data_IF_571805322591
#
_entry.id   IF_571805322591
#
_cell.length_a   1.000
_cell.length_b   1.000
_cell.length_c   1.000
_cell.angle_alpha   90.00
_cell.angle_beta   90.00
_cell.angle_gamma   90.00
#
_symmetry.space_group_name_H-M   'P 1'
#
loop_
_entity.id
_entity.type
_entity.pdbx_description
1 polymer ?
#
# COMPACT_ATOMS: atom_id res chain seq x y z
N UNK A 1 3.61 13.91 0.48
CA UNK A 1 2.49 12.72 0.61
C UNK A 1 1.72 12.71 0.09
N UNK A 2 0.54 12.37 -1.03
CA UNK A 2 -0.51 12.81 -1.53
C UNK A 2 -1.67 12.12 -0.43
N UNK A 3 -2.48 13.10 0.63
CA UNK A 3 -3.53 13.05 1.41
C UNK A 3 -3.93 11.91 1.40
N UNK A 4 -4.74 11.19 0.05
CA UNK A 4 -5.51 10.11 -0.08
C UNK A 4 -4.46 9.05 0.27
N UNK A 5 -3.15 8.68 -0.81
CA UNK A 5 -2.70 7.84 -1.16
C UNK A 5 -1.91 7.40 0.56
N UNK A 6 -1.65 8.27 1.47
CA UNK A 6 -1.27 7.67 2.46
C UNK A 6 -2.39 7.13 4.10
N UNK A 7 -3.93 7.55 3.39
CA UNK A 7 -4.94 7.06 4.04
C UNK A 7 -5.51 5.95 3.42
N UNK A 8 -5.68 5.58 2.11
CA UNK A 8 -5.20 4.34 1.75
C UNK A 8 -4.45 3.16 2.49
N UNK A 9 -3.06 3.70 2.11
CA UNK A 9 -1.88 2.82 2.37
C UNK A 9 -1.93 2.56 4.34
N UNK A 10 -2.44 3.55 5.16
CA UNK A 10 -2.69 3.51 6.55
C UNK A 10 -3.68 1.90 6.25
N UNK A 11 -4.97 2.45 5.92
CA UNK A 11 -6.25 1.43 6.19
C UNK A 11 -5.51 0.11 5.59
N UNK A 12 -4.94 0.11 4.47
CA UNK A 12 -3.97 -1.52 4.32
C UNK A 12 -3.80 -1.74 5.21
N UNK A 13 -2.61 -1.11 5.88
CA UNK A 13 -1.60 -1.76 7.32
C UNK A 13 -2.04 -1.85 8.36
N UNK A 14 -3.49 -0.74 8.57
CA UNK A 14 -3.81 -1.32 10.15
C UNK A 14 -5.02 -2.63 9.80
N UNK A 15 -5.40 -2.78 8.57
CA UNK A 15 -6.31 -4.16 8.28
C UNK A 15 -5.42 -5.35 8.42
N UNK A 16 -4.06 -5.16 7.93
CA UNK A 16 -3.21 -6.51 7.66
C UNK A 16 -2.79 -6.51 9.09
N UNK A 17 -2.40 -5.93 9.76
CA UNK A 17 -1.91 -5.88 11.39
C UNK A 17 -3.41 -6.92 11.91
N UNK A 18 -4.51 -5.80 11.85
CA UNK A 18 -5.73 -7.06 12.39
C UNK A 18 -5.51 -8.29 12.37
N UNK A 19 -5.85 -8.45 10.98
CA UNK A 19 -6.20 -9.81 10.80
C UNK A 19 -4.42 -10.55 11.16
N UNK A 20 -3.33 -10.63 10.80
CA UNK A 20 -2.36 -11.36 11.35
C UNK A 20 -2.65 -11.67 12.96
N UNK A 21 -2.75 -10.32 13.29
CA UNK A 21 -3.30 -9.82 14.74
C UNK A 21 -3.95 -11.20 15.60
N UNK A 22 -5.26 -11.46 14.82
CA UNK A 22 -6.44 -12.80 15.07
C UNK A 22 -5.47 -13.78 14.81
N UNK A 23 -4.55 -13.93 13.95
CA UNK A 23 -4.21 -15.56 13.34
C UNK A 23 -2.55 -15.71 14.63
N UNK A 24 -1.65 -14.47 14.42
CA UNK A 24 -1.01 -15.19 15.78
C UNK A 24 -1.65 -15.31 17.21
N UNK A 25 -2.48 -14.74 17.37
CA UNK A 25 -3.58 -14.59 19.02
C UNK A 25 -3.71 -16.52 18.85
N UNK A 26 -4.79 -16.96 17.73
CA UNK A 26 -5.23 -18.37 17.12
C UNK A 26 -3.98 -19.14 17.88
N UNK A 27 -2.60 -18.88 16.53
CA UNK A 27 -1.79 -19.86 17.13
C UNK A 27 -0.74 -19.69 18.11
N UNK A 28 -0.69 -18.27 18.71
CA UNK A 28 -0.12 -18.41 20.25
C UNK A 28 -1.52 -19.28 21.19
N UNK A 29 -2.96 -19.33 21.10
CA UNK A 29 -3.38 -20.39 21.63
C UNK A 29 -2.90 -21.45 21.77
N UNK A 30 -3.03 -22.48 20.31
CA UNK A 30 -2.62 -23.49 20.04
C UNK A 30 -0.94 -23.93 20.51
N UNK A 31 -0.17 -22.90 20.66
CA UNK A 31 0.96 -23.35 20.94
C UNK A 31 1.05 -23.75 22.25
N UNK A 32 0.32 -23.00 23.33
CA UNK A 32 0.16 -22.84 24.35
C UNK A 32 -0.71 -24.30 25.16
N UNK A 33 -1.16 -24.83 24.28
CA UNK A 33 -2.54 -25.70 24.74
C UNK A 33 -1.41 -27.30 24.07
N UNK A 34 -1.48 -27.12 22.40
CA UNK A 34 -0.62 -28.40 21.45
C UNK A 34 0.70 -28.63 22.03
N UNK A 35 1.66 -27.42 22.63
CA UNK A 35 3.29 -27.90 22.45
C UNK A 35 3.87 -29.11 23.57
N UNK A 36 4.84 -29.96 23.81
CA UNK A 36 5.51 -31.03 21.82
C UNK A 36 4.48 -31.52 21.17
N UNK A 37 3.16 -31.51 21.52
CA UNK A 37 2.38 -32.74 21.01
C UNK A 37 1.94 -32.15 19.54
N UNK A 38 0.45 -32.43 19.16
CA UNK A 38 -0.82 -32.71 17.90
C UNK A 38 0.08 -31.64 16.58
N UNK A 39 0.03 -31.56 15.71
CA UNK A 39 0.69 -30.37 14.58
C UNK A 39 1.41 -29.34 15.26
N UNK A 40 2.44 -29.96 15.52
CA UNK A 40 3.57 -29.04 16.05
C UNK A 40 4.22 -28.12 14.76
N UNK A 41 4.59 -28.92 13.84
CA UNK A 41 5.37 -28.34 12.46
C UNK A 41 3.77 -27.22 11.66
N UNK A 42 2.60 -27.33 11.61
CA UNK A 42 1.35 -26.43 11.58
C UNK A 42 1.67 -25.06 12.34
N UNK A 43 1.84 -25.57 13.61
CA UNK A 43 1.66 -24.38 14.53
C UNK A 43 2.59 -23.63 14.81
N UNK A 44 3.88 -24.00 14.74
CA UNK A 44 5.24 -23.06 14.07
C UNK A 44 4.83 -22.38 12.88
N UNK A 45 4.86 -22.87 11.75
CA UNK A 45 4.71 -22.40 10.78
C UNK A 45 3.86 -21.07 10.47
N UNK A 46 2.49 -21.33 11.52
CA UNK A 46 1.30 -20.04 11.83
C UNK A 46 2.27 -18.73 12.22
N UNK A 47 2.77 -19.51 13.79
CA UNK A 47 3.59 -18.53 14.59
C UNK A 47 4.42 -17.73 13.78
N UNK A 48 5.35 -18.33 12.95
CA UNK A 48 6.75 -17.67 12.06
C UNK A 48 5.96 -16.71 10.71
N UNK A 49 5.17 -17.17 10.31
CA UNK A 49 4.48 -16.31 9.22
C UNK A 49 3.79 -14.97 9.98
N UNK A 50 2.64 -15.24 10.89
CA UNK A 50 2.11 -14.22 11.51
C UNK A 50 3.39 -13.16 12.03
N UNK A 51 4.24 -13.22 12.56
CA UNK A 51 4.97 -12.76 13.36
C UNK A 51 5.61 -12.15 11.74
N UNK A 52 6.22 -12.31 11.36
CA UNK A 52 7.21 -12.34 10.00
C UNK A 52 6.01 -11.18 9.37
N UNK A 53 4.98 -11.06 8.83
CA UNK A 53 4.63 -10.22 8.37
C UNK A 53 4.40 -8.84 9.16
N UNK A 54 4.15 -8.85 10.72
CA UNK A 54 3.95 -7.63 11.59
C UNK A 54 5.29 -7.08 11.43
N UNK A 55 6.11 -7.82 11.37
CA UNK A 55 7.80 -7.40 11.24
C UNK A 55 7.84 -6.59 10.19
N UNK A 56 8.11 -7.34 9.27
CA UNK A 56 8.15 -6.80 8.08
C UNK A 56 7.30 -5.53 7.74
N UNK A 57 6.03 -5.23 8.23
CA UNK A 57 5.28 -4.03 7.84
C UNK A 57 5.66 -3.25 8.69
N UNK A 58 5.97 -3.53 10.02
CA UNK A 58 6.85 -2.50 10.51
C UNK A 58 8.14 -1.74 9.90
N UNK A 59 8.86 -2.44 9.32
CA UNK A 59 10.15 -2.47 8.69
C UNK A 59 10.00 -1.18 7.55
N UNK A 60 8.60 -1.54 6.55
CA UNK A 60 8.19 -1.13 5.79
C UNK A 60 7.17 0.50 5.75
N UNK A 61 7.18 0.36 6.83
CA UNK A 61 6.64 1.80 7.10
C UNK A 61 7.90 2.74 6.99
N UNK A 62 9.17 2.11 7.97
CA UNK A 62 9.82 3.15 8.28
C UNK A 62 10.39 3.27 7.24
N UNK A 63 11.10 2.45 5.94
CA UNK A 63 11.67 2.24 4.96
C UNK A 63 10.96 1.68 3.55
N UNK A 64 10.03 3.14 3.74
CA UNK A 64 8.65 3.18 2.42
C UNK A 64 9.69 3.11 0.68
N UNK A 65 10.18 2.08 0.26
CA UNK A 65 10.86 2.09 -1.00
C UNK A 65 9.81 0.91 -1.87
N UNK A 66 9.74 1.27 -2.79
CA UNK A 66 8.81 0.23 -4.04
C UNK A 66 9.82 -1.00 -4.02
N UNK A 67 11.23 -0.46 -4.08
CA UNK A 67 12.31 -1.92 -4.36
C UNK A 67 11.96 -3.01 -3.25
N UNK A 68 11.67 -2.43 -1.91
CA UNK A 68 11.64 -3.76 -0.95
C UNK A 68 10.42 -3.85 -0.83
N UNK A 69 9.06 -3.01 -0.74
CA UNK A 69 7.82 -3.28 -0.73
C UNK A 69 7.02 -4.36 -1.48
N UNK A 70 7.30 -3.92 -2.84
CA UNK A 70 7.33 -5.29 -4.36
C UNK A 70 8.16 -6.69 -3.43
N UNK A 71 8.95 -7.08 -3.55
CA UNK A 71 9.10 -7.85 -3.02
C UNK A 71 9.07 -8.50 -1.41
N UNK A 72 9.17 -7.64 -0.66
CA UNK A 72 8.28 -8.11 0.52
C UNK A 72 6.47 -8.77 0.73
N UNK A 73 5.86 -7.55 -0.20
CA UNK A 73 4.46 -7.99 -0.53
C UNK A 73 4.55 -9.64 -1.30
N UNK A 74 5.36 -10.34 -2.38
CA UNK A 74 5.46 -11.43 -3.15
C UNK A 74 5.50 -12.54 -2.09
N UNK A 75 6.54 -12.29 -1.71
CA UNK A 75 7.29 -13.43 -0.21
C UNK A 75 5.87 -13.73 0.74
N UNK A 76 5.46 -12.37 1.11
CA UNK A 76 4.13 -12.73 2.09
C UNK A 76 2.75 -12.94 1.28
N UNK A 77 2.63 -13.04 0.15
CA UNK A 77 1.48 -13.37 -0.54
C UNK A 77 1.74 -14.82 -0.46
N UNK A 78 3.15 -15.42 -0.79
CA UNK A 78 3.45 -16.75 -0.76
C UNK A 78 3.45 -17.09 0.17
N UNK A 79 3.83 -16.83 1.40
CA UNK A 79 3.59 -17.71 2.81
C UNK A 79 2.08 -17.76 3.04
N UNK A 80 1.28 -16.87 2.93
CA UNK A 80 -0.25 -16.80 3.15
C UNK A 80 -0.71 -17.53 2.48
N UNK A 81 -0.72 -18.05 1.47
CA UNK A 81 -0.48 -18.89 0.36
C UNK A 81 -0.80 -20.21 0.80
N UNK A 82 0.74 -20.58 0.88
CA UNK A 82 0.91 -21.84 1.95
C UNK A 82 0.18 -22.31 3.20
N UNK A 83 -0.14 -21.28 4.07
CA UNK A 83 -0.71 -21.41 5.18
C UNK A 83 -2.04 -21.59 5.00
N UNK A 84 -2.91 -21.15 3.99
CA UNK A 84 -3.79 -21.16 3.18
C UNK A 84 -4.44 -22.53 2.79
N UNK A 85 -3.40 -23.14 1.75
CA UNK A 85 -3.07 -24.54 1.09
C UNK A 85 -2.71 -25.40 2.50
N UNK A 86 -1.84 -25.34 3.29
CA UNK A 86 -1.49 -26.60 4.47
C UNK A 86 -2.84 -26.20 5.50
N UNK A 87 -3.76 -25.63 5.96
CA UNK A 87 -4.88 -25.51 6.60
C UNK A 87 -5.65 -26.27 5.78
N UNK A 88 -6.21 -26.03 4.64
CA UNK A 88 -7.14 -26.98 3.99
C UNK A 88 -6.44 -28.46 4.55
N UNK A 89 -5.49 -28.81 4.51
CA UNK A 89 -5.03 -30.38 3.96
C UNK A 89 -5.02 -30.88 5.40
N UNK A 90 -4.94 -29.95 6.79
CA UNK A 90 -4.36 -30.46 7.83
C UNK A 90 -6.50 -31.08 8.32
N UNK A 91 -6.93 -30.00 8.09
CA UNK A 91 -8.79 -30.17 8.35
C UNK A 91 -9.28 -30.94 7.64
N UNK A 92 -9.28 -31.36 6.40
CA UNK A 92 -9.85 -32.01 5.09
C UNK A 92 -11.66 -30.69 4.88
N UNK A 93 -12.04 -31.46 4.17
CA UNK A 93 -12.99 -31.12 3.11
C UNK A 93 -14.24 -31.29 4.77
N UNK A 94 -14.11 -31.68 5.73
CA UNK A 94 -15.14 -32.19 6.90
C UNK A 94 -15.91 -30.69 7.32
N UNK A 95 -17.51 -30.59 7.72
CA UNK A 95 -17.91 -29.68 8.48
C UNK A 95 -17.54 -30.03 9.98
N UNK A 96 -17.55 -28.53 10.83
CA UNK A 96 -17.12 -29.20 11.71
C UNK A 96 -18.37 -28.94 13.31
N UNK A 97 -19.46 -29.06 12.47
CA UNK A 97 -21.04 -29.48 12.80
C UNK A 97 -21.22 -30.62 13.29
N UNK A 98 -20.55 -31.61 12.56
CA UNK A 98 -20.76 -33.16 12.27
C UNK A 98 -19.83 -33.85 12.86
N UNK A 99 -18.56 -32.93 13.64
CA UNK A 99 -17.46 -33.64 14.76
C UNK A 99 -18.18 -33.98 16.02
N UNK A 100 -18.43 -34.97 16.58
CA UNK A 100 -18.50 -35.43 17.72
C UNK A 100 -18.15 -34.37 18.95
N UNK A 101 -18.04 -34.17 19.94
CA UNK A 101 -17.69 -33.01 21.04
C UNK A 101 -16.77 -33.72 21.46
N UNK A 102 -16.81 -35.33 21.67
CA UNK A 102 -15.08 -35.95 22.19
C UNK A 102 -13.62 -34.97 22.28
N UNK A 103 -13.64 -35.23 23.42
CA UNK A 103 -12.28 -33.85 23.99
C UNK A 103 -11.04 -35.21 24.10
N UNK A 104 -10.30 -34.62 22.56
CA UNK A 104 -8.73 -35.46 22.35
C UNK A 104 -7.90 -34.70 23.40
N UNK A 105 -7.12 -35.56 24.01
CA UNK A 105 -6.25 -35.39 24.93
C UNK A 105 -5.66 -34.12 24.67
N UNK A 106 -5.71 -32.99 25.96
CA UNK A 106 -5.64 -31.31 26.15
C UNK A 106 -6.47 -30.73 25.60
N UNK A 107 -7.56 -30.93 26.68
CA UNK A 107 -8.17 -30.01 27.33
C UNK A 107 -9.62 -29.47 25.87
N UNK A 108 -9.49 -29.35 24.94
CA UNK A 108 -10.21 -29.15 23.70
C UNK A 108 -10.74 -29.87 23.01
N UNK A 109 -11.93 -29.78 22.57
CA UNK A 109 -13.03 -30.60 22.15
C UNK A 109 -12.27 -30.62 20.60
N UNK A 110 -12.62 -32.01 19.99
CA UNK A 110 -12.26 -31.65 18.33
C UNK A 110 -12.70 -30.92 17.23
N UNK A 111 -14.21 -30.96 18.03
CA UNK A 111 -14.95 -29.38 17.35
C UNK A 111 -14.33 -28.55 17.14
N UNK A 112 -14.09 -27.86 18.76
CA UNK A 112 -13.14 -26.66 18.52
C UNK A 112 -12.16 -26.21 17.87
N UNK A 113 -11.35 -27.69 17.95
CA UNK A 113 -9.82 -27.34 16.99
C UNK A 113 -10.26 -26.92 15.22
N UNK A 114 -11.65 -27.88 15.15
CA UNK A 114 -11.69 -27.76 13.40
C UNK A 114 -12.45 -26.38 13.20
N UNK A 115 -13.30 -25.82 14.14
CA UNK A 115 -13.62 -24.19 14.02
C UNK A 115 -12.36 -23.00 13.91
N UNK A 116 -11.57 -23.22 15.40
CA UNK A 116 -10.58 -22.23 14.95
C UNK A 116 -9.45 -22.72 13.69
N UNK A 117 -9.47 -23.65 13.44
CA UNK A 117 -8.30 -23.86 11.94
C UNK A 117 -9.20 -23.29 10.79
N UNK A 118 -10.60 -23.43 10.84
CA UNK A 118 -10.85 -22.85 9.89
C UNK A 118 -11.05 -21.32 10.07
N UNK A 119 -11.30 -20.91 10.76
CA UNK A 119 -10.65 -19.49 10.76
C UNK A 119 -9.70 -19.00 10.57
N UNK A 120 -8.95 -19.68 11.30
CA UNK A 120 -7.06 -19.67 10.29
C UNK A 120 -7.17 -20.05 9.00
N UNK A 121 -7.59 -20.92 8.37
CA UNK A 121 -7.82 -20.79 6.60
C UNK A 121 -8.80 -19.58 6.29
N UNK A 122 -9.46 -19.61 6.62
CA UNK A 122 -10.25 -17.99 5.95
C UNK A 122 -9.32 -16.98 6.42
N UNK A 123 -8.97 -16.23 6.95
CA UNK A 123 -7.99 -15.54 6.98
C UNK A 123 -6.58 -15.26 6.25
N UNK A 124 -5.97 -16.37 5.74
CA UNK A 124 -4.37 -16.75 5.37
C UNK A 124 -5.56 -16.47 3.73
N UNK A 125 -6.75 -17.29 3.71
CA UNK A 125 -6.88 -16.88 2.37
C UNK A 125 -7.13 -15.14 1.65
N UNK A 126 -7.89 -14.37 3.28
CA UNK A 126 -8.49 -13.16 2.75
C UNK A 126 -7.23 -11.86 2.62
N UNK A 127 -6.02 -13.03 3.65
CA UNK A 127 -4.41 -11.96 3.78
C UNK A 127 -4.01 -12.00 2.29
N UNK A 128 -3.78 -13.36 1.66
CA UNK A 128 -3.07 -13.85 0.62
C UNK A 128 -3.94 -12.70 -0.72
N UNK A 129 -5.05 -12.74 -0.77
CA UNK A 129 -6.30 -11.96 -1.55
C UNK A 129 -5.80 -10.51 -1.53
N UNK A 130 -5.72 -9.87 -0.50
CA UNK A 130 -5.49 -8.55 0.29
C UNK A 130 -3.79 -8.26 -0.40
N UNK A 131 -2.88 -9.05 -0.19
CA UNK A 131 -1.91 -8.66 -0.95
C UNK A 131 -1.43 -8.87 -2.59
N UNK A 132 -2.37 -9.77 -2.83
CA UNK A 132 -1.91 -10.05 -4.27
C UNK A 132 -2.84 -8.50 -4.91
N UNK A 133 -3.86 -8.05 -4.64
CA UNK A 133 -4.50 -6.70 -4.77
C UNK A 133 -3.49 -5.60 -4.54
N UNK A 134 -2.54 -5.43 -3.04
CA UNK A 134 -1.87 -4.72 -3.23
C UNK A 134 -0.99 -4.46 -4.22
N UNK A 135 -0.18 -5.92 -4.40
CA UNK A 135 0.86 -5.42 -5.41
C UNK A 135 0.70 -5.59 -6.15
N UNK A 136 -0.47 -5.78 -7.38
CA UNK A 136 -0.81 -5.32 -8.18
C UNK A 136 -1.20 -4.26 -8.34
N UNK A 137 -1.70 -3.16 -7.65
CA UNK A 137 -2.00 -2.21 -7.43
C UNK A 137 -0.41 -1.19 -7.47
N UNK A 138 0.35 -1.46 -6.63
CA UNK A 138 1.19 -0.98 -6.48
C UNK A 138 2.14 -1.14 -7.95
N UNK A 139 2.22 -2.12 -8.61
CA UNK A 139 2.81 -2.68 -9.94
C UNK A 139 2.43 -1.83 -11.19
N UNK A 140 0.79 -1.47 -11.04
CA UNK A 140 0.10 -0.68 -11.68
C UNK A 140 0.99 0.47 -11.42
N UNK A 141 1.09 1.20 -10.44
CA UNK A 141 1.55 2.76 -10.06
C UNK A 141 3.37 2.61 -10.47
N UNK A 142 3.93 2.16 -10.68
CA UNK A 142 5.01 2.22 -10.86
C UNK A 142 5.19 2.27 -12.15
N UNK A 143 4.67 1.66 -13.10
CA UNK A 143 4.42 0.90 -14.50
C UNK A 143 3.65 2.74 -15.32
N UNK A 144 2.75 3.38 -13.99
CA UNK A 144 2.36 4.61 -14.93
C UNK A 144 3.36 5.54 -14.86
N UNK A 145 3.85 5.68 -13.21
CA UNK A 145 4.73 6.64 -12.83
C UNK A 145 6.40 6.28 -14.37
N UNK A 146 6.30 5.32 -14.66
CA UNK A 146 8.03 5.08 -15.69
C UNK A 146 7.17 5.79 -17.01
N UNK A 147 6.24 4.86 -17.35
CA UNK A 147 5.42 6.40 -18.77
C UNK A 147 5.81 7.73 -18.63
N UNK A 148 4.96 8.41 -17.51
CA UNK A 148 5.31 9.61 -17.23
C UNK A 148 6.84 9.83 -16.89
N UNK A 149 8.06 9.24 -17.59
CA UNK A 149 9.28 9.65 -17.87
C UNK A 149 10.17 9.55 -16.24
N UNK A 150 9.83 9.45 -15.44
CA UNK A 150 10.49 9.18 -14.08
C UNK A 150 11.29 8.13 -13.88
N UNK A 151 12.67 7.92 -14.70
CA UNK A 151 13.56 6.22 -14.47
C UNK A 151 13.74 5.78 -13.02
N UNK A 152 13.87 6.98 -12.05
CA UNK A 152 14.57 6.81 -10.92
C UNK A 152 13.66 6.46 -9.51
N UNK A 153 12.12 5.57 -10.13
CA UNK A 153 11.15 5.31 -9.34
C UNK A 153 11.09 4.44 -8.17
N UNK A 154 12.16 3.64 -8.55
CA UNK A 154 12.34 2.33 -7.35
C UNK A 154 12.84 2.80 -5.96
N UNK A 155 13.82 3.89 -6.35
CA UNK A 155 14.86 4.93 -5.56
C UNK A 155 13.83 5.18 -4.83
N UNK A 156 13.51 6.10 -5.15
CA UNK A 156 12.55 7.34 -4.69
C UNK A 156 11.38 6.66 -3.67
N UNK A 157 11.33 7.13 -2.48
CA UNK A 157 10.39 7.22 -1.60
C UNK A 157 8.69 7.54 -1.66
N UNK A 158 7.97 6.34 -1.31
CA UNK A 158 6.42 5.80 -2.37
C UNK A 158 6.08 7.55 -1.86
N UNK A 159 6.12 7.89 -0.39
CA UNK A 159 5.86 8.93 0.05
C UNK A 159 5.64 10.56 -0.92
N UNK A 160 6.69 10.40 -1.56
CA UNK A 160 7.05 11.67 -2.43
C UNK A 160 6.54 11.34 -3.80
N UNK A 161 6.19 10.24 -4.05
CA UNK A 161 5.73 10.28 -5.59
C UNK A 161 4.27 10.81 -5.24
N UNK A 162 3.70 12.26 -6.35
CA UNK A 162 2.39 12.56 -6.67
C UNK A 162 1.89 11.25 -7.21
N UNK A 163 1.06 10.31 -6.42
CA UNK A 163 0.13 9.54 -7.47
C UNK A 163 -1.39 10.35 -7.37
N UNK A 164 -2.15 10.06 -8.37
CA UNK A 164 -3.36 10.51 -8.63
C UNK A 164 -3.41 12.01 -9.11
N UNK A 165 -2.42 12.31 -9.44
CA UNK A 165 -2.31 13.67 -10.21
C UNK A 165 -2.03 15.14 -9.13
N UNK A 166 -2.12 14.79 -7.93
CA UNK A 166 -1.54 15.09 -6.49
C UNK A 166 -0.05 15.59 -6.70
N UNK A 167 0.42 17.07 -6.87
CA UNK A 167 2.07 17.32 -6.81
C UNK A 167 2.30 16.80 -5.20
N UNK A 168 3.10 16.70 -5.09
CA UNK A 168 4.22 16.58 -3.88
C UNK A 168 4.07 17.59 -2.63
N UNK A 169 3.84 17.92 -1.49
CA UNK A 169 4.21 19.14 -0.88
C UNK A 169 2.51 20.29 -0.95
N UNK A 170 1.83 19.98 -1.66
CA UNK A 170 -0.10 20.46 -1.52
C UNK A 170 -0.54 19.52 -0.59
N UNK A 171 -0.58 19.75 0.87
CA UNK A 171 -1.56 19.41 1.64
C UNK A 171 -3.07 20.07 1.63
N UNK A 172 -3.77 19.22 1.32
CA UNK A 172 -5.33 19.88 0.96
C UNK A 172 -5.80 20.52 2.36
N UNK A 173 -5.57 21.78 1.69
CA UNK A 173 -6.50 23.02 2.50
C UNK A 173 -7.98 22.76 2.18
N UNK A 174 -8.67 22.11 2.90
CA UNK A 174 -10.20 22.17 2.70
C UNK A 174 -11.00 23.53 3.05
N UNK A 175 -10.04 24.34 2.32
CA UNK A 175 -10.42 26.07 1.87
C UNK A 175 -11.26 25.33 0.49
N UNK A 176 -13.27 25.71 0.89
CA UNK A 176 -13.59 26.29 -0.21
C UNK A 176 -13.06 26.63 -1.60
N UNK A 177 -13.20 26.34 -2.67
CA UNK A 177 -12.88 27.37 -3.51
C UNK A 177 -12.99 28.42 -3.77
N UNK A 178 -12.01 29.31 -3.50
CA UNK A 178 -11.89 31.04 -4.02
C UNK A 178 -10.70 30.78 -5.05
N UNK A 179 -11.11 30.74 -5.94
CA UNK A 179 -10.73 31.38 -7.32
C UNK A 179 -9.60 32.82 -6.99
N UNK A 180 -8.52 32.69 -6.68
CA UNK A 180 -8.09 33.57 -7.01
C UNK A 180 -6.45 33.74 -7.40
N UNK A 181 -6.51 33.93 -8.50
CA UNK A 181 -5.39 33.71 -9.82
C UNK A 181 -4.03 34.73 -8.79
N UNK A 182 -3.63 33.48 -8.13
CA UNK A 182 -1.86 33.87 -7.59
C UNK A 182 -0.81 33.59 -8.08
N UNK A 183 -0.05 33.81 -9.05
CA UNK A 183 0.80 33.22 -9.55
C UNK A 183 1.87 33.20 -8.56
N UNK A 184 2.43 32.21 -8.07
CA UNK A 184 4.01 31.94 -7.47
C UNK A 184 4.64 32.61 -8.41
N UNK A 185 5.92 33.57 -7.74
CA UNK A 185 6.94 34.14 -8.70
C UNK A 185 7.90 32.82 -8.24
N UNK A 186 9.12 32.36 -9.04
CA UNK A 186 9.84 31.70 -9.18
C UNK A 186 9.84 30.49 -10.37
N UNK A 187 9.40 30.00 -11.53
CA UNK A 187 10.23 29.22 -12.36
C UNK A 187 10.30 29.93 -13.85
N UNK A 188 11.11 29.23 -14.73
CA UNK A 188 10.56 29.75 -15.71
C UNK A 188 9.92 28.92 -16.67
N UNK A 189 9.30 30.27 -17.23
CA UNK A 189 8.20 29.84 -18.07
C UNK A 189 8.12 28.86 -19.43
N UNK A 190 8.12 27.97 -19.47
CA UNK A 190 8.18 27.44 -21.00
C UNK A 190 7.56 28.36 -21.99
N UNK A 191 8.29 29.02 -22.70
CA UNK A 191 7.47 29.16 -24.05
C UNK A 191 6.72 28.52 -24.87
N UNK A 192 5.41 28.96 -24.53
CA UNK A 192 4.31 28.69 -25.94
C UNK A 192 4.62 28.90 -27.00
N UNK A 193 4.57 28.52 -28.02
CA UNK A 193 4.87 28.90 -29.06
C UNK A 193 4.83 30.09 -30.00
N UNK A 194 5.17 30.95 -29.82
CA UNK A 194 4.66 32.26 -30.91
C UNK A 194 5.05 32.34 -32.15
N UNK A 195 4.09 32.74 -32.92
CA UNK A 195 3.87 32.49 -34.38
C UNK A 195 5.03 33.71 -34.91
N UNK A 196 5.84 33.51 -35.77
CA UNK A 196 7.32 33.80 -36.25
C UNK A 196 7.11 35.03 -37.00
N UNK A 197 7.64 36.02 -36.26
CA UNK A 197 7.44 37.90 -36.61
C UNK A 197 7.28 38.90 -35.79
N UNK A 198 6.47 38.33 -34.80
CA UNK A 198 6.47 39.35 -33.76
C UNK A 198 7.19 39.40 -32.35
N UNK A 199 7.90 40.21 -32.05
CA UNK A 199 8.78 39.51 -30.31
C UNK A 199 7.62 40.95 -29.47
N UNK A 200 6.88 39.89 -28.57
CA UNK A 200 6.39 40.51 -27.35
C UNK A 200 7.31 41.32 -26.51
N UNK A 201 7.54 41.90 -25.95
CA UNK A 201 8.05 42.92 -24.56
C UNK A 201 6.73 42.62 -23.66
N UNK A 202 6.96 41.93 -22.81
CA UNK A 202 6.06 42.11 -21.40
C UNK A 202 6.54 42.75 -20.36
N UNK A 203 6.78 43.94 -20.10
CA UNK A 203 7.31 44.77 -19.37
C UNK A 203 6.46 44.82 -17.60
N UNK A 204 7.17 43.85 -16.25
CA UNK A 204 5.87 44.03 -15.42
C UNK A 204 5.99 45.71 -14.96
N UNK A 205 4.71 45.55 -14.62
CA UNK A 205 4.40 47.11 -13.83
C UNK A 205 4.95 47.33 -12.81
N UNK A 206 5.75 48.60 -12.56
CA UNK A 206 6.02 48.82 -10.86
C UNK A 206 4.97 49.02 -10.13
N UNK A 207 5.29 48.47 -9.18
CA UNK A 207 4.33 48.71 -7.91
C UNK A 207 2.37 48.64 -8.32
N UNK A 208 2.66 47.53 -8.74
CA UNK A 208 0.93 46.69 -9.03
C UNK A 208 0.67 47.10 -9.81
N UNK A 209 0.69 48.45 -11.03
CA UNK A 209 0.04 48.64 -12.23
C UNK A 209 0.35 47.78 -13.05
N UNK A 210 -0.89 47.18 -14.20
CA UNK A 210 -0.76 46.36 -15.14
C UNK A 210 0.10 46.27 -16.16
N UNK A 211 0.80 45.43 -16.83
CA UNK A 211 1.71 44.81 -17.30
C UNK A 211 1.60 45.89 -18.57
N UNK A 212 2.36 46.47 -19.08
CA UNK A 212 2.74 47.31 -20.55
C UNK A 212 2.86 46.05 -21.55
N UNK A 213 2.08 45.74 -22.53
CA UNK A 213 2.80 45.10 -23.65
C UNK A 213 2.73 45.62 -24.65
N UNK A 214 4.08 45.63 -25.10
CA UNK A 214 4.49 46.69 -26.22
C UNK A 214 4.96 45.85 -26.86
N UNK A 215 4.54 45.44 -28.10
CA UNK A 215 4.75 44.62 -29.70
C UNK A 215 5.38 45.58 -30.26
N UNK A 216 6.74 45.07 -30.37
CA UNK A 216 7.80 45.88 -31.52
C UNK A 216 7.80 45.33 -32.77
N UNK A 217 7.29 46.34 -34.19
CA UNK A 217 7.25 45.03 -35.56
C UNK A 217 8.64 45.51 -35.45
N UNK A 218 9.17 44.34 -36.43
CA UNK A 218 10.74 43.93 -36.74
C UNK A 218 10.81 44.75 -37.85
N UNK A 219 10.91 46.36 -38.44
CA UNK A 219 11.26 46.92 -38.90
C UNK A 219 12.34 46.05 -39.96
N UNK A 220 12.74 45.17 -41.40
CA UNK A 220 13.06 44.79 -41.64
C UNK A 220 14.63 45.58 -42.29
N UNK A 221 15.46 45.42 -41.65
CA UNK A 221 17.01 45.98 -42.53
C UNK A 221 17.70 44.83 -43.36
#
# INVERSE_FOLDING_TARGET
>A
MTVQFANYRLGFYVAVFLLSGTVLGLAAHFAAVFLPGLHHDFTIFALIVSSLTILAFLFTLQWAQPRIEVPVLFVLGVLWLAMGAWTTDVVGNRQCDAIDGATREGNISARQYCYETKVIQAFSWFLFSLFVIAFTILLNLISQAQRLGRYNIWREPIQELGWFGEWPGYYNTHQPQHYQGGIPYGMPMQMAPGQPGQTIIVQPGMNGAPATVQQIPMSTV
#
